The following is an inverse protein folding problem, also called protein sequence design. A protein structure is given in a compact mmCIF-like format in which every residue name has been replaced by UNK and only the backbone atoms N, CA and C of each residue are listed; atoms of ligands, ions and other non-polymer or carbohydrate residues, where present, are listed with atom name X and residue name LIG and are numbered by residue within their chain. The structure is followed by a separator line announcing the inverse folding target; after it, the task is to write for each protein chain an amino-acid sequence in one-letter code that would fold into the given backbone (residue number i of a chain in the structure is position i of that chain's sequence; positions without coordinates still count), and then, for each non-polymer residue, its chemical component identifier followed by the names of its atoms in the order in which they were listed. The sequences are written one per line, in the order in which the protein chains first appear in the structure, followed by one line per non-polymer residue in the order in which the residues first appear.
data_IF_668850162993
#
_entry.id   IF_668850162993
#
_cell.length_a   1.000
_cell.length_b   1.000
_cell.length_c   1.000
_cell.angle_alpha   90.00
_cell.angle_beta   90.00
_cell.angle_gamma   90.00
#
_symmetry.space_group_name_H-M   'P 1'
#
loop_
_entity.id
_entity.type
_entity.pdbx_description
1 polymer ?
#
# COMPACT_ATOMS: atom_id res chain seq x y z
N UNK A 1 7.30 -2.88 -6.45
CA UNK A 1 8.47 -2.61 -7.57
C UNK A 1 9.63 -2.34 -7.09
N UNK A 2 10.60 -3.06 -7.43
CA UNK A 2 12.26 -2.33 -7.48
C UNK A 2 12.59 -1.13 -7.52
N UNK A 3 11.75 0.02 -8.45
CA UNK A 3 11.42 1.24 -9.08
C UNK A 3 10.80 2.36 -8.31
N UNK A 4 10.42 3.33 -8.75
CA UNK A 4 9.17 3.93 -8.63
C UNK A 4 8.87 4.74 -9.96
N UNK A 5 9.36 4.25 -11.06
CA UNK A 5 9.10 4.10 -12.26
C UNK A 5 8.61 5.54 -13.06
N UNK A 6 9.56 6.46 -12.14
CA UNK A 6 9.41 8.21 -12.00
C UNK A 6 10.32 8.70 -13.57
N UNK A 7 9.50 8.84 -14.61
CA UNK A 7 10.35 9.99 -15.92
C UNK A 7 10.35 11.48 -15.36
N UNK A 8 10.90 11.85 -16.70
CA UNK A 8 10.75 13.57 -16.50
C UNK A 8 9.49 14.02 -17.02
N UNK A 9 8.92 15.25 -17.04
CA UNK A 9 7.81 15.36 -17.32
C UNK A 9 7.70 15.36 -18.59
N UNK A 10 8.91 15.62 -19.84
CA UNK A 10 9.09 15.59 -21.00
C UNK A 10 8.52 14.25 -21.76
N UNK A 11 9.20 13.29 -20.84
CA UNK A 11 9.22 12.15 -21.21
C UNK A 11 7.97 11.24 -22.01
N UNK A 12 8.09 10.41 -23.08
CA UNK A 12 7.13 9.47 -23.44
C UNK A 12 6.56 8.27 -22.52
N UNK A 13 5.58 7.95 -22.76
CA UNK A 13 5.24 6.73 -21.58
C UNK A 13 5.59 5.67 -22.04
N UNK A 14 6.41 5.11 -20.98
CA UNK A 14 7.16 3.86 -21.58
C UNK A 14 6.91 2.86 -19.78
N UNK A 15 7.10 1.73 -19.98
CA UNK A 15 7.34 0.78 -18.31
C UNK A 15 7.53 1.63 -17.31
N UNK A 16 8.72 2.26 -17.56
CA UNK A 16 9.38 2.86 -16.47
C UNK A 16 9.23 4.21 -16.16
N UNK A 17 8.33 4.35 -16.91
CA UNK A 17 7.97 6.23 -16.83
C UNK A 17 6.72 6.44 -16.45
N UNK A 18 5.69 5.76 -16.56
CA UNK A 18 4.42 5.90 -16.43
C UNK A 18 3.63 6.28 -15.29
N UNK A 19 4.20 6.12 -14.19
CA UNK A 19 3.60 7.06 -13.13
C UNK A 19 3.57 8.70 -13.29
N UNK A 20 4.68 9.48 -13.74
CA UNK A 20 4.97 10.59 -14.10
C UNK A 20 3.47 11.35 -14.85
N UNK A 21 3.41 10.58 -15.58
CA UNK A 21 2.09 10.77 -16.25
C UNK A 21 0.86 11.23 -15.49
N UNK A 22 0.84 10.15 -14.65
CA UNK A 22 -0.58 10.06 -13.50
C UNK A 22 -0.33 11.27 -12.31
N UNK A 23 1.07 11.18 -12.27
CA UNK A 23 1.01 11.97 -11.15
C UNK A 23 0.99 14.02 -11.70
N UNK A 24 0.98 13.99 -12.85
CA UNK A 24 1.20 15.32 -13.86
C UNK A 24 -0.50 15.34 -14.43
N UNK A 25 -0.55 14.31 -14.13
CA UNK A 25 -2.44 14.91 -14.67
C UNK A 25 -3.68 15.81 -14.38
N UNK A 26 -3.98 16.71 -14.98
CA UNK A 26 -4.90 17.59 -14.32
C UNK A 26 -6.46 17.39 -15.06
N UNK A 27 -7.30 17.58 -14.03
CA UNK A 27 -7.48 18.04 -12.80
C UNK A 27 -6.42 16.89 -12.15
N UNK A 28 -6.04 16.96 -10.95
CA UNK A 28 -5.00 15.85 -10.10
C UNK A 28 -6.41 14.65 -9.56
N UNK A 29 -6.17 13.56 -9.89
CA UNK A 29 -7.23 13.00 -9.52
C UNK A 29 -6.35 11.24 -8.34
N UNK A 30 -4.82 11.59 -8.24
CA UNK A 30 -3.96 10.79 -7.50
C UNK A 30 -4.10 11.25 -6.10
N UNK A 31 -4.82 10.32 -5.23
CA UNK A 31 -5.25 11.07 -3.67
C UNK A 31 -3.73 10.55 -2.94
N UNK A 32 -3.77 9.37 -3.40
CA UNK A 32 -2.46 8.40 -2.97
C UNK A 32 -1.90 7.32 -3.73
N UNK A 33 -0.38 7.07 -3.60
CA UNK A 33 0.34 6.23 -4.06
C UNK A 33 1.31 5.39 -3.34
N UNK A 34 1.40 4.21 -3.17
CA UNK A 34 2.59 3.19 -2.62
C UNK A 34 3.07 2.95 -3.08
N UNK A 35 4.69 3.17 -2.89
CA UNK A 35 5.65 1.81 -3.32
C UNK A 35 5.83 0.86 -2.74
N UNK A 36 5.53 -0.70 -2.76
CA UNK A 36 6.65 -1.65 -2.45
C UNK A 36 7.48 -2.25 -2.84
N UNK A 37 8.44 -2.91 -1.88
CA UNK A 37 9.64 -3.36 -2.48
C UNK A 37 10.89 -2.45 -3.03
N UNK A 38 11.27 -1.31 -2.80
CA UNK A 38 12.00 -0.56 -3.76
C UNK A 38 13.29 -0.77 -3.32
N UNK A 39 14.35 -0.67 -4.20
CA UNK A 39 15.74 -1.16 -3.74
C UNK A 39 16.18 0.02 -3.99
N UNK A 40 17.46 0.55 -3.01
CA UNK A 40 18.11 2.12 -3.32
C UNK A 40 18.93 2.29 -4.15
N UNK A 41 19.77 1.09 -4.50
CA UNK A 41 20.39 0.95 -6.39
C UNK A 41 19.71 1.68 -7.45
N UNK A 42 18.44 1.25 -7.28
CA UNK A 42 18.05 1.19 -8.50
C UNK A 42 16.79 3.15 -8.64
N UNK A 43 16.91 3.71 -7.29
CA UNK A 43 16.44 4.94 -6.89
C UNK A 43 17.19 5.73 -6.73
N UNK A 44 16.98 7.15 -7.56
CA UNK A 44 17.53 8.14 -7.31
C UNK A 44 17.10 8.74 -5.93
N UNK A 45 17.88 9.43 -5.11
CA UNK A 45 17.82 10.20 -3.92
C UNK A 45 16.29 10.92 -4.19
N UNK A 46 16.53 11.93 -5.41
CA UNK A 46 15.91 12.90 -5.61
C UNK A 46 14.24 12.68 -5.58
N UNK A 47 14.00 11.43 -6.31
CA UNK A 47 12.84 10.66 -6.56
C UNK A 47 12.11 10.28 -4.72
N UNK A 48 13.24 9.66 -4.20
CA UNK A 48 12.81 9.21 -2.52
C UNK A 48 12.00 10.73 -1.95
N UNK A 49 13.10 11.71 -2.31
CA UNK A 49 12.61 12.75 -1.72
C UNK A 49 11.46 13.94 -2.15
N UNK A 50 11.22 12.83 -3.46
CA UNK A 50 9.91 13.67 -4.12
C UNK A 50 8.47 12.81 -3.45
N UNK A 51 8.75 11.82 -3.43
CA UNK A 51 7.90 10.73 -2.96
C UNK A 51 7.07 11.40 -1.09
N UNK A 52 8.01 11.29 -0.36
CA UNK A 52 8.01 12.07 0.66
C UNK A 52 7.80 13.17 0.73
N UNK A 53 7.97 14.13 -0.38
CA UNK A 53 7.06 15.52 0.04
C UNK A 53 5.87 15.78 -0.74
N UNK A 54 5.49 14.56 -1.81
CA UNK A 54 4.06 14.42 -1.89
C UNK A 54 3.48 13.21 -0.81
N UNK A 55 3.81 13.29 0.07
CA UNK A 55 3.59 11.80 1.44
C UNK A 55 3.22 11.17 0.98
N UNK A 56 3.85 10.43 -0.13
CA UNK A 56 3.60 9.27 -1.05
C UNK A 56 4.05 7.85 0.31
N UNK A 57 3.63 6.77 0.05
CA UNK A 57 4.23 5.80 1.37
C UNK A 57 5.44 5.07 0.71
N UNK A 58 6.73 4.64 0.69
CA UNK A 58 7.82 3.69 -0.34
C UNK A 58 8.10 2.81 1.21
N UNK A 59 8.46 1.75 0.67
CA UNK A 59 8.83 0.63 1.63
C UNK A 59 10.20 0.20 1.04
N UNK A 60 11.17 -0.02 1.56
CA UNK A 60 12.13 -0.76 0.86
C UNK A 60 11.99 -2.05 1.29
N UNK A 61 12.80 -2.61 -0.09
CA UNK A 61 12.61 -4.03 0.35
C UNK A 61 13.56 -4.87 1.84
N UNK A 62 14.16 -4.38 2.21
CA UNK A 62 14.50 -4.77 3.49
C UNK A 62 13.48 -4.54 4.52
N UNK A 63 12.80 -3.25 4.60
CA UNK A 63 12.08 -3.11 6.03
C UNK A 63 10.84 -4.10 5.27
N UNK A 64 10.28 -4.33 4.63
CA UNK A 64 9.23 -5.35 4.19
C UNK A 64 9.91 -6.68 4.43
N UNK A 65 11.07 -7.20 4.26
CA UNK A 65 11.26 -8.16 4.37
C UNK A 65 11.34 -8.82 6.01
N UNK A 66 11.46 -7.86 6.92
CA UNK A 66 11.81 -7.99 8.17
C UNK A 66 10.16 -7.73 8.54
N UNK A 67 9.32 -6.93 8.53
CA UNK A 67 7.73 -7.28 8.50
C UNK A 67 7.22 -7.24 7.43
N UNK A 68 6.76 -8.38 6.63
CA UNK A 68 5.58 -8.50 5.96
C UNK A 68 3.91 -8.12 5.80
N UNK A 69 3.60 -7.96 7.20
CA UNK A 69 2.28 -7.51 8.13
C UNK A 69 2.12 -5.69 7.35
N UNK A 70 2.87 -5.20 7.28
CA UNK A 70 2.97 -3.95 7.06
C UNK A 70 2.51 -2.99 5.45
N UNK A 71 2.69 -4.43 5.04
CA UNK A 71 1.97 -4.86 3.31
C UNK A 71 0.34 -4.48 3.44
N UNK A 72 -0.69 -5.09 4.50
CA UNK A 72 -1.42 -5.41 4.31
C UNK A 72 -3.02 -3.87 4.23
N UNK A 73 -2.33 -3.26 5.48
CA UNK A 73 -2.89 -1.88 5.35
C UNK A 73 -2.58 -1.41 4.02
N UNK A 74 -1.39 -1.45 3.79
CA UNK A 74 -1.56 -0.78 2.51
C UNK A 74 -2.34 -1.03 1.09
N UNK A 75 -2.58 -2.33 0.97
CA UNK A 75 -2.93 -3.02 0.16
C UNK A 75 -4.41 -3.03 0.03
N UNK A 76 -4.80 -3.20 1.63
CA UNK A 76 -6.41 -2.80 2.02
C UNK A 76 -6.71 -1.72 1.34
N UNK A 77 -5.83 -0.32 1.51
CA UNK A 77 -5.95 0.87 1.21
C UNK A 77 -6.18 1.12 -0.43
N UNK A 78 -6.10 0.11 -1.71
CA UNK A 78 -5.69 0.18 -2.17
C UNK A 78 -6.70 0.46 -3.18
N UNK A 79 -7.29 1.14 -4.60
CA UNK A 79 -8.08 0.78 -5.61
C UNK A 79 -7.95 0.00 -6.58
N UNK A 80 -6.61 0.16 -6.78
CA UNK A 80 -5.26 -0.19 -8.06
C UNK A 80 -3.67 -0.97 -7.31
N UNK A 81 -3.75 -2.61 -8.08
CA UNK A 81 -2.47 -2.71 -7.68
C UNK A 81 -1.50 -3.34 -8.57
N UNK A 82 -0.43 -2.51 -9.10
CA UNK A 82 0.45 -3.22 -9.85
C UNK A 82 1.62 -4.26 -9.09
N UNK A 83 1.51 -5.26 -10.23
CA UNK A 83 2.82 -6.12 -9.44
C UNK A 83 3.74 -5.79 -10.36
N UNK A 84 5.16 -5.80 -10.51
CA UNK A 84 6.28 -5.67 -11.36
C UNK A 84 6.55 -7.07 -10.99
N UNK A 85 6.77 -7.93 -11.66
CA UNK A 85 7.56 -9.51 -11.55
C UNK A 85 9.28 -9.23 -11.32
N UNK A 86 9.75 -8.02 -11.52
CA UNK A 86 11.29 -7.33 -11.59
C UNK A 86 11.53 -7.32 -10.43
N UNK A 87 10.75 -7.48 -8.97
CA UNK A 87 10.69 -7.32 -7.61
C UNK A 87 10.81 -8.76 -7.46
N UNK A 88 10.90 -9.76 -7.96
CA UNK A 88 11.06 -11.03 -7.05
C UNK A 88 12.41 -11.23 -7.56
N UNK A 89 13.21 -12.00 -6.76
CA UNK A 89 14.64 -12.41 -7.14
C UNK A 89 14.59 -13.28 -7.63
N UNK A 90 15.61 -13.18 -8.86
CA UNK A 90 16.33 -14.54 -9.95
C UNK A 90 16.12 -15.49 -9.49
N UNK A 91 16.69 -15.83 -7.92
CA UNK A 91 16.50 -17.72 -7.91
C UNK A 91 15.36 -17.97 -7.81
N UNK A 92 13.70 -17.27 -7.51
CA UNK A 92 13.01 -17.78 -7.42
C UNK A 92 11.80 -17.63 -8.54
N UNK A 93 12.38 -16.32 -9.68
CA UNK A 93 11.72 -16.03 -10.77
C UNK A 93 12.97 -15.88 -12.11
N UNK A 94 13.47 -16.58 -12.34
CA UNK A 94 15.24 -16.73 -13.35
C UNK A 94 15.13 -15.95 -14.24
N UNK A 95 13.83 -15.85 -15.40
CA UNK A 95 13.55 -14.75 -16.38
C UNK A 95 12.44 -13.78 -16.08
N UNK A 96 12.81 -12.94 -14.75
CA UNK A 96 12.18 -11.44 -14.80
C UNK A 96 13.25 -10.83 -15.28
N UNK A 97 12.68 -9.75 -15.96
CA UNK A 97 13.12 -8.61 -16.82
C UNK A 97 14.83 -8.12 -16.14
N UNK A 98 14.76 -7.58 -14.95
CA UNK A 98 16.06 -7.24 -14.08
C UNK A 98 17.03 -8.51 -13.88
N UNK A 99 16.73 -9.59 -13.31
CA UNK A 99 17.53 -11.03 -12.74
C UNK A 99 18.38 -10.34 -11.93
N UNK A 100 17.79 -9.48 -11.06
CA UNK A 100 18.47 -9.54 -9.73
C UNK A 100 18.43 -10.49 -8.50
N UNK A 101 19.71 -10.82 -8.04
CA UNK A 101 19.78 -11.94 -7.30
C UNK A 101 18.87 -11.61 -5.39
N UNK A 102 18.53 -10.27 -5.73
CA UNK A 102 18.22 -9.78 -4.34
C UNK A 102 16.77 -9.02 -5.08
N UNK A 103 15.74 -9.43 -4.10
CA UNK A 103 14.46 -9.11 -4.12
C UNK A 103 13.21 -9.63 -3.55
N UNK A 104 11.96 -9.90 -3.41
CA UNK A 104 11.06 -10.57 -2.63
C UNK A 104 11.31 -12.22 -3.50
N UNK A 105 10.84 -13.00 -1.61
CA UNK A 105 10.85 -14.12 -1.85
C UNK A 105 10.10 -14.61 -2.61
N UNK A 106 9.38 -15.59 -2.90
CA UNK A 106 8.65 -15.98 -3.89
C UNK A 106 7.15 -16.35 -3.05
N UNK A 107 7.64 -16.71 -1.77
CA UNK A 107 6.39 -17.02 -0.77
C UNK A 107 6.06 -15.63 -0.15
N UNK A 108 6.43 -14.25 -0.47
CA UNK A 108 6.83 -13.31 -0.12
C UNK A 108 5.21 -12.84 -1.07
N UNK A 109 5.77 -12.49 -2.36
CA UNK A 109 4.77 -12.32 -3.57
C UNK A 109 3.86 -13.28 -3.34
N UNK A 110 3.45 -14.41 -3.30
CA UNK A 110 2.09 -15.20 -3.11
C UNK A 110 1.87 -14.09 -1.84
N UNK A 111 2.05 -13.57 0.17
CA UNK A 111 1.28 -13.40 0.28
C UNK A 111 0.89 -11.82 0.21
N UNK A 112 1.90 -11.14 -0.38
CA UNK A 112 1.45 -9.58 -0.93
C UNK A 112 0.21 -10.07 -1.67
N UNK A 113 0.22 -11.00 -2.84
CA UNK A 113 -1.28 -10.92 -3.81
C UNK A 113 -2.18 -11.91 -3.07
N UNK A 114 -2.13 -12.53 -1.84
CA UNK A 114 -2.86 -13.06 -0.81
C UNK A 114 -3.59 -11.77 -0.35
N UNK A 115 -2.63 -10.95 0.45
CA UNK A 115 -3.49 -9.78 1.20
C UNK A 115 -4.33 -8.76 0.07
N UNK A 116 -3.60 -8.56 -1.13
CA UNK A 116 -4.27 -8.06 -2.06
C UNK A 116 -5.28 -8.29 -2.43
N UNK A 117 -5.89 -9.57 -2.82
CA UNK A 117 -7.15 -10.34 -2.68
C UNK A 117 -8.33 -10.46 -2.24
N UNK A 118 -7.67 -10.34 -0.27
CA UNK A 118 -8.33 -10.10 0.84
C UNK A 118 -8.81 -8.67 0.94
N UNK A 119 -8.06 -7.48 0.18
CA UNK A 119 -8.88 -6.02 0.30
C UNK A 119 -10.18 -6.02 -0.36
N UNK A 120 -10.98 -5.76 0.24
CA UNK A 120 -12.60 -5.62 -0.45
C UNK A 120 -12.97 -4.17 -1.29
N UNK A 121 -11.98 -3.44 -1.20
CA UNK A 121 -11.80 -2.13 -1.83
C UNK A 121 -11.28 -2.19 -3.11
N UNK A 122 -10.18 -3.14 -3.37
CA UNK A 122 -9.42 -3.82 -4.07
C UNK A 122 -10.11 -3.83 -5.45
N UNK A 123 -10.17 -2.74 -6.97
CA UNK A 123 -10.31 -3.18 -7.60
C UNK A 123 -10.18 -3.95 -8.70
N UNK A 124 -8.62 -3.84 -8.95
CA UNK A 124 -8.51 -3.98 -10.06
C UNK A 124 -6.42 -4.75 -9.75
N UNK A 125 -6.19 -6.02 -9.63
CA UNK A 125 -4.93 -6.33 -9.49
C UNK A 125 -3.79 -7.24 -11.16
N UNK A 126 -3.19 -6.00 -11.59
CA UNK A 126 -1.97 -6.65 -12.06
C UNK A 126 -0.95 -7.24 -12.17
N UNK A 127 -0.43 -8.18 -12.72
CA UNK A 127 1.06 -8.73 -12.76
C UNK A 127 1.50 -8.13 -14.04
N UNK A 128 2.77 -7.36 -13.85
CA UNK A 128 3.15 -6.82 -15.15
C UNK A 128 4.90 -7.41 -14.88
N UNK A 129 4.80 -7.24 -16.25
CA UNK A 129 6.76 -7.33 -16.76
C UNK A 129 7.47 -8.79 -16.62
N UNK A 130 5.86 -9.44 -17.55
CA UNK A 130 6.12 -11.20 -17.47
C UNK A 130 6.73 -11.76 -18.42
N UNK A 131 7.45 -12.48 -18.29
CA UNK A 131 8.69 -12.91 -19.60
C UNK A 131 7.74 -13.19 -20.52
N UNK A 132 8.41 -13.35 -21.80
CA UNK A 132 8.04 -14.06 -23.17
C UNK A 132 8.14 -15.25 -23.06
N UNK A 133 9.22 -15.52 -22.97
CA UNK A 133 9.53 -17.24 -22.74
C UNK A 133 10.06 -17.73 -20.91
N UNK A 134 9.36 -17.67 -20.47
CA UNK A 134 9.14 -17.99 -19.19
C UNK A 134 9.60 -19.54 -18.94
N UNK A 135 10.49 -20.37 -18.05
CA UNK A 135 10.97 -20.92 -17.64
C UNK A 135 9.54 -21.29 -16.73
N UNK A 136 9.46 -23.27 -16.94
CA UNK A 136 8.56 -24.30 -16.18
C UNK A 136 8.28 -23.39 -14.24
N UNK A 137 9.65 -23.06 -13.73
CA UNK A 137 9.66 -22.45 -12.49
C UNK A 137 8.70 -20.79 -12.37
N UNK A 138 9.48 -20.28 -13.43
CA UNK A 138 8.74 -18.56 -13.92
C UNK A 138 7.33 -18.94 -14.04
N UNK A 139 7.12 -19.99 -14.37
CA UNK A 139 5.52 -20.18 -14.53
C UNK A 139 4.35 -20.89 -13.63
N UNK A 140 5.45 -21.24 -12.83
CA UNK A 140 4.59 -22.08 -11.80
C UNK A 140 4.39 -20.84 -10.81
N UNK A 141 5.60 -19.90 -10.39
CA UNK A 141 5.03 -19.15 -9.42
C UNK A 141 4.44 -17.62 -9.97
N UNK A 142 4.36 -17.44 -11.60
CA UNK A 142 3.34 -16.57 -11.75
C UNK A 142 2.26 -17.23 -11.44
N UNK A 143 1.68 -18.33 -11.62
CA UNK A 143 0.32 -19.12 -11.50
C UNK A 143 0.12 -19.28 -9.96
N UNK A 144 1.15 -19.68 -8.84
CA UNK A 144 0.85 -19.36 -7.57
C UNK A 144 0.15 -17.84 -7.33
N UNK A 145 1.24 -16.85 -7.35
CA UNK A 145 0.57 -15.78 -7.67
C UNK A 145 -0.56 -15.49 -7.60
N UNK A 146 -1.22 -15.69 -9.20
CA UNK A 146 -2.40 -15.67 -9.27
C UNK A 146 -3.50 -16.30 -8.61
N UNK A 147 -2.84 -17.43 -7.83
CA UNK A 147 -4.24 -18.57 -7.23
C UNK A 147 -4.04 -17.83 -5.83
N UNK A 148 -2.93 -17.69 -5.15
CA UNK A 148 -3.15 -16.80 -3.80
C UNK A 148 -4.48 -15.77 -3.81
N UNK A 149 -3.82 -14.69 -5.29
CA UNK A 149 -5.01 -13.49 -5.07
C UNK A 149 -6.09 -13.69 -5.09
N UNK A 150 -6.59 -15.08 -5.69
CA UNK A 150 -8.16 -15.58 -6.46
C UNK A 150 -8.54 -16.68 -5.13
N UNK A 151 -7.98 -16.57 -3.68
CA UNK A 151 -7.90 -17.39 -2.69
C UNK A 151 -8.34 -15.88 -1.76
N UNK A 152 -7.17 -15.04 -1.88
CA UNK A 152 -8.13 -13.82 -1.28
C UNK A 152 -9.58 -13.56 -1.68
N UNK A 153 -9.50 -12.82 -2.80
CA UNK A 153 -10.29 -12.44 -3.47
C UNK A 153 -12.13 -13.61 -2.64
N UNK A 154 -11.76 -14.56 -2.62
CA UNK A 154 -12.81 -16.15 -2.30
C UNK A 154 -12.93 -15.87 -0.75
N UNK A 155 -12.23 -14.66 -0.16
CA UNK A 155 -12.10 -14.91 1.34
C UNK A 155 -12.65 -13.64 1.93
N UNK A 156 -12.23 -12.86 1.23
CA UNK A 156 -13.16 -11.28 1.40
C UNK A 156 -14.46 -11.60 2.47
N UNK A 157 -14.18 -10.45 3.34
CA UNK A 157 -15.15 -10.35 4.38
C UNK A 157 -16.26 -9.49 4.43
N UNK A 158 -16.24 -8.75 3.26
CA UNK A 158 -17.26 -7.81 3.21
C UNK A 158 -16.62 -6.32 4.18
N UNK A 159 -15.83 -6.53 5.04
CA UNK A 159 -15.69 -5.23 6.08
C UNK A 159 -15.83 -3.68 5.22
N UNK A 160 -15.03 -2.97 6.24
CA UNK A 160 -15.37 -1.40 5.56
C UNK A 160 -14.37 -1.84 4.12
N UNK A 161 -14.87 -0.73 2.88
CA UNK A 161 -15.94 0.37 2.92
C UNK A 161 -17.27 -0.23 2.89
N UNK A 162 -17.54 -1.68 3.37
CA UNK A 162 -18.86 -2.27 2.86
C UNK A 162 -19.52 -2.41 4.24
N UNK A 163 -19.42 -2.80 5.07
CA UNK A 163 -19.45 -3.21 6.34
C UNK A 163 -19.93 -1.94 7.75
N UNK A 164 -21.31 -1.57 8.22
CA UNK A 164 -21.51 -0.69 8.78
C UNK A 164 -20.13 -0.62 10.24
N UNK A 165 -19.91 0.94 10.33
CA UNK A 165 -18.55 0.80 11.25
C UNK A 165 -19.05 0.59 12.78
N UNK A 166 -20.40 1.08 13.08
CA UNK A 166 -21.18 0.55 14.09
C UNK A 166 -21.35 -0.91 14.82
N UNK A 167 -20.90 -1.70 13.78
CA UNK A 167 -20.47 -2.66 14.04
C UNK A 167 -19.00 -3.19 15.05
N UNK A 168 -18.42 -2.15 14.50
CA UNK A 168 -17.04 -2.45 15.00
C UNK A 168 -16.93 -2.07 16.33
N UNK A 169 -15.69 -2.42 17.44
CA UNK A 169 -15.66 -2.80 18.52
C UNK A 169 -14.60 -0.83 18.40
N UNK A 170 -15.08 0.41 19.02
CA UNK A 170 -14.83 1.48 19.13
C UNK A 170 -13.74 1.72 20.19
N UNK A 171 -12.33 1.92 19.60
CA UNK A 171 -11.21 2.86 20.85
C UNK A 171 -10.48 3.91 20.75
N UNK A 172 -10.90 5.21 21.86
CA UNK A 172 -10.37 6.37 21.78
C UNK A 172 -9.01 6.10 22.68
N UNK A 173 -8.41 7.03 21.63
CA UNK A 173 -6.73 7.34 22.68
C UNK A 173 -6.34 8.52 22.47
N UNK A 174 -6.80 9.45 23.52
CA UNK A 174 -6.59 10.78 23.81
C UNK A 174 -4.50 10.89 23.95
N UNK A 175 -3.80 12.21 23.24
CA UNK A 175 -2.82 12.06 22.55
C UNK A 175 -2.35 13.26 23.29
N UNK A 176 -1.55 13.83 23.92
CA UNK A 176 -0.93 15.39 24.04
C UNK A 176 -2.06 16.04 25.32
N UNK A 177 -1.91 15.12 26.34
CA UNK A 177 -2.76 15.48 27.54
C UNK A 177 -3.78 15.66 27.22
N UNK A 178 -4.80 15.07 26.33
CA UNK A 178 -6.17 15.23 25.74
C UNK A 178 -6.26 15.98 24.99
N UNK A 179 -5.40 17.01 24.12
CA UNK A 179 -5.51 17.94 23.32
C UNK A 179 -6.23 17.35 21.88
N UNK A 180 -5.91 16.26 21.63
CA UNK A 180 -6.43 15.48 20.60
C UNK A 180 -6.64 14.20 20.58
N UNK A 181 -7.65 13.43 19.86
CA UNK A 181 -8.06 12.31 20.22
C UNK A 181 -8.04 11.39 18.60
N UNK A 182 -7.16 10.38 18.96
CA UNK A 182 -7.53 9.38 18.18
C UNK A 182 -8.50 7.96 17.83
N UNK A 183 -9.09 7.81 17.26
CA UNK A 183 -10.37 6.89 16.93
C UNK A 183 -9.72 5.73 16.42
N UNK A 184 -10.08 4.73 16.96
CA UNK A 184 -9.40 3.21 16.28
C UNK A 184 -10.77 2.12 16.57
N UNK A 185 -10.66 1.74 15.00
CA UNK A 185 -11.83 0.41 15.07
C UNK A 185 -11.17 -0.95 15.00
N UNK A 186 -11.97 -1.73 15.22
CA UNK A 186 -11.71 -3.21 15.26
C UNK A 186 -12.43 -4.28 14.82
N UNK A 187 -12.69 -4.69 13.57
CA UNK A 187 -13.75 -5.59 13.19
C UNK A 187 -13.76 -6.80 13.95
N UNK A 188 -14.65 -6.90 13.98
CA UNK A 188 -15.08 -8.80 14.85
C UNK A 188 -15.06 -10.06 14.52
N UNK A 189 -15.25 -9.54 12.98
CA UNK A 189 -15.54 -10.59 11.57
C UNK A 189 -14.10 -10.77 11.23
N UNK A 190 -12.88 -9.87 11.38
CA UNK A 190 -11.18 -10.19 10.98
C UNK A 190 -10.18 -9.80 11.24
N UNK A 191 -10.43 -9.34 12.35
CA UNK A 191 -9.96 -8.56 13.55
C UNK A 191 -9.00 -7.64 13.35
N UNK A 192 -9.27 -6.84 11.78
CA UNK A 192 -8.65 -5.71 11.21
C UNK A 192 -8.98 -4.55 11.90
N UNK A 193 -7.98 -4.21 12.06
CA UNK A 193 -7.85 -2.11 12.18
C UNK A 193 -7.96 -1.05 11.56
N UNK A 194 -8.87 -0.77 11.51
CA UNK A 194 -8.91 1.10 11.22
C UNK A 194 -8.69 2.22 11.82
N UNK A 195 -8.19 3.53 11.32
CA UNK A 195 -8.40 4.60 12.70
C UNK A 195 -8.84 6.04 11.59
N UNK A 196 -9.52 6.87 12.61
CA UNK A 196 -10.14 8.14 11.79
C UNK A 196 -9.17 9.24 11.63
N UNK A 197 -9.01 9.69 10.50
CA UNK A 197 -8.44 10.97 10.33
C UNK A 197 -9.17 11.96 9.84
N UNK A 198 -9.09 13.07 10.59
CA UNK A 198 -10.04 14.21 10.23
C UNK A 198 -9.49 15.15 8.97
N UNK A 199 -10.71 15.43 8.06
CA UNK A 199 -10.53 16.08 6.94
C UNK A 199 -9.87 17.80 7.67
N UNK A 200 -9.17 17.66 7.37
CA UNK A 200 -8.90 19.73 7.73
C UNK A 200 -9.62 20.21 7.27
N UNK A 201 -10.79 21.16 8.07
CA UNK A 201 -11.91 21.97 7.19
C UNK A 201 -11.48 23.19 6.72
N UNK A 202 -12.25 23.02 5.48
CA UNK A 202 -12.56 23.93 4.84
C UNK A 202 -13.46 25.16 5.17
N UNK A 203 -13.22 26.44 5.39
CA UNK A 203 -13.80 27.52 6.52
C UNK A 203 -15.14 27.20 6.12
N UNK A 204 -16.20 27.02 7.04
CA UNK A 204 -17.43 26.62 6.62
C UNK A 204 -18.97 25.54 7.10
N UNK A 205 -17.71 24.57 7.63
CA UNK A 205 -18.20 23.40 7.54
C UNK A 205 -18.74 23.11 8.74
N UNK A 206 -20.06 23.16 9.19
CA UNK A 206 -20.61 22.51 10.42
C UNK A 206 -20.42 20.81 10.90
N UNK A 207 -19.75 20.06 10.18
CA UNK A 207 -19.34 18.60 10.48
C UNK A 207 -18.01 18.67 10.30
N UNK A 208 -17.37 18.20 10.90
CA UNK A 208 -15.75 17.61 10.81
C UNK A 208 -15.95 15.66 9.91
N UNK A 209 -15.65 15.93 8.49
CA UNK A 209 -15.32 14.57 7.96
C UNK A 209 -14.43 13.99 8.00
N UNK A 210 -14.51 12.92 8.36
CA UNK A 210 -13.32 11.77 8.67
C UNK A 210 -13.11 10.67 7.50
N UNK A 211 -11.64 10.03 7.44
CA UNK A 211 -11.65 9.14 6.43
C UNK A 211 -11.02 8.04 7.41
N UNK A 212 -11.68 6.86 7.43
CA UNK A 212 -11.17 5.39 7.81
C UNK A 212 -9.56 5.13 6.81
N UNK A 213 -8.87 5.38 7.59
CA UNK A 213 -7.36 4.49 7.35
C UNK A 213 -7.08 3.04 7.88
N UNK A 214 -6.90 2.14 6.77
CA UNK A 214 -6.79 0.84 7.12
C UNK A 214 -5.39 0.79 8.22
N UNK A 215 -4.98 0.13 9.23
CA UNK A 215 -4.43 0.34 10.28
C UNK A 215 -3.79 -0.63 10.94
N UNK A 216 -2.91 -0.94 11.68
CA UNK A 216 -2.49 -2.25 12.75
C UNK A 216 -2.44 -2.03 14.13
N UNK A 217 -2.54 -3.31 14.35
CA UNK A 217 -2.91 -2.69 16.26
C UNK A 217 -1.63 -2.07 16.94
N UNK A 218 -0.65 -2.59 16.20
CA UNK A 218 0.87 -1.62 16.59
C UNK A 218 0.40 0.08 16.09
N UNK A 219 -0.31 0.47 15.54
CA UNK A 219 -0.87 1.89 15.48
C UNK A 219 -1.08 2.09 16.66
N UNK A 220 -2.09 1.37 16.77
CA UNK A 220 -2.91 1.49 18.51
C UNK A 220 -2.36 1.78 19.43
N UNK A 221 -0.99 1.00 19.56
CA UNK A 221 -0.13 0.99 20.65
C UNK A 221 1.15 2.10 20.82
N UNK A 222 1.42 2.30 19.75
CA UNK A 222 1.75 4.05 19.57
C UNK A 222 0.95 4.90 19.79
N UNK A 223 -0.11 5.46 19.39
CA UNK A 223 -1.46 5.79 20.48
C UNK A 223 -1.35 5.65 21.80
N UNK A 224 -1.14 4.28 22.13
CA UNK A 224 -1.47 4.53 23.50
C UNK A 224 -0.03 5.18 24.34
N UNK A 225 1.18 4.95 23.45
CA UNK A 225 2.34 5.89 24.38
C UNK A 225 2.27 7.22 24.15
N UNK A 226 1.33 7.68 23.85
CA UNK A 226 1.44 9.65 23.85
C UNK A 226 1.59 10.02 22.38
N UNK A 227 1.92 8.81 21.20
CA UNK A 227 3.21 8.87 19.98
C UNK A 227 1.83 9.04 18.77
N UNK A 228 1.77 10.15 18.26
CA UNK A 228 1.39 10.01 16.82
C UNK A 228 1.54 8.80 15.65
N UNK A 229 0.62 7.90 15.36
CA UNK A 229 1.36 7.09 14.23
C UNK A 229 1.26 7.75 13.05
N UNK A 230 2.55 7.37 12.52
CA UNK A 230 3.14 7.97 11.52
C UNK A 230 2.13 7.66 10.04
N UNK A 231 1.27 6.68 9.89
CA UNK A 231 0.37 6.59 9.13
C UNK A 231 -0.74 7.41 8.68
N UNK A 232 -1.01 7.71 10.23
CA UNK A 232 -2.26 9.02 10.68
C UNK A 232 -2.00 9.88 10.49
N UNK A 233 -0.45 10.77 10.40
CA UNK A 233 0.10 11.98 10.42
C UNK A 233 0.33 11.91 8.71
N UNK A 234 0.71 11.07 8.45
CA UNK A 234 0.71 11.19 6.71
C UNK A 234 -0.58 11.62 5.65
N UNK A 235 -1.28 10.80 6.05
CA UNK A 235 -2.35 10.92 5.90
C UNK A 235 -3.36 11.93 6.00
N UNK A 236 -3.24 12.49 6.84
CA UNK A 236 -3.88 14.39 7.51
C UNK A 236 -3.05 15.19 6.44
N UNK A 237 -1.75 14.94 6.59
CA UNK A 237 -1.10 15.66 5.71
C UNK A 237 -1.35 15.70 4.23
N UNK A 238 -1.75 14.44 3.47
CA UNK A 238 -2.65 14.30 2.56
C UNK A 238 -3.96 15.08 2.12
N UNK A 239 -4.55 15.14 3.32
CA UNK A 239 -6.06 16.01 3.48
C UNK A 239 -6.02 17.40 3.33
N UNK A 240 -4.93 17.71 3.88
CA UNK A 240 -4.74 19.20 4.14
C UNK A 240 -4.17 20.07 2.78
#
# INVERSE_FOLDING_TARGET
DPRFDIGEAEDEVSANKYLQKIILHQPNILFNFSNLAYQSHHVPTSEVNLMKKMYFDVYRLGELQHNLEQVEPVVRSADLLSFDLSAVRSSDLPDNLLQEPNGLYGEQACAIARYSGLSDKLSSFGVFNVPLEASDRSNKLIAQILWYFLLGVNNRKGDYPFADKDTYTKYTVSIEDGTYDIVFYKSHLSDRWWMEVPYPSKRGSKYQRHFMVPCHYEDYQTACKDEIPDRWWQTFQKLG
#
